data_IF_977564568623
#
_entry.id   IF_977564568623
#
_cell.length_a   1.000
_cell.length_b   1.000
_cell.length_c   1.000
_cell.angle_alpha   90.00
_cell.angle_beta   90.00
_cell.angle_gamma   90.00
#
_symmetry.space_group_name_H-M   'P 1'
#
loop_
_entity.id
_entity.type
_entity.pdbx_description
1 polymer ?
#
# COMPACT_ATOMS: atom_id res chain seq x y z
N UNK A 1 -6.63 25.81 -7.84
CA UNK A 1 -6.06 24.69 -7.56
C UNK A 1 -7.44 24.29 -6.14
N UNK A 2 -7.42 23.01 -6.07
CA UNK A 2 -8.75 22.26 -5.81
C UNK A 2 -8.83 21.95 -3.85
N UNK A 3 -9.25 21.69 -3.26
CA UNK A 3 -8.88 21.31 -2.13
C UNK A 3 -8.43 19.56 -2.10
N UNK A 4 -7.46 19.48 -1.28
CA UNK A 4 -6.87 17.83 -1.28
C UNK A 4 -7.11 17.68 0.13
N UNK A 5 -8.00 16.72 0.37
CA UNK A 5 -8.09 15.88 1.51
C UNK A 5 -6.78 14.48 1.49
N UNK A 6 -6.08 14.64 2.89
CA UNK A 6 -5.16 13.76 3.52
C UNK A 6 -5.56 13.15 4.70
N UNK A 7 -5.49 11.70 4.52
CA UNK A 7 -5.97 10.70 5.10
C UNK A 7 -5.27 9.93 5.98
N UNK A 8 -4.64 9.94 7.33
CA UNK A 8 -4.11 9.80 8.40
C UNK A 8 -4.98 9.09 9.55
N UNK A 9 -4.63 7.48 9.30
CA UNK A 9 -5.33 6.40 10.37
C UNK A 9 -4.04 6.32 11.25
N UNK A 10 -4.34 6.63 12.55
CA UNK A 10 -3.35 6.55 13.99
C UNK A 10 -4.21 5.66 14.95
N UNK A 11 -3.36 4.69 14.72
CA UNK A 11 -3.32 3.63 16.09
C UNK A 11 -1.74 3.12 16.54
N UNK A 12 -1.88 3.10 17.23
CA UNK A 12 -0.77 2.92 18.61
C UNK A 12 0.97 3.14 17.94
N UNK A 13 0.94 4.48 17.73
CA UNK A 13 2.18 5.08 16.86
C UNK A 13 2.73 6.58 17.47
N UNK A 14 2.14 6.78 18.56
CA UNK A 14 2.58 8.36 19.18
C UNK A 14 4.25 8.45 18.92
N UNK A 15 5.07 7.68 18.87
CA UNK A 15 6.71 7.89 18.83
C UNK A 15 6.96 8.52 17.42
N UNK A 16 6.07 8.21 16.25
CA UNK A 16 6.09 8.83 15.27
C UNK A 16 5.25 9.89 14.72
N UNK A 17 4.06 10.13 14.93
CA UNK A 17 2.74 10.57 14.84
C UNK A 17 2.88 11.89 14.35
N UNK A 18 4.01 12.32 15.87
CA UNK A 18 4.40 14.06 15.69
C UNK A 18 5.59 14.20 14.08
N UNK A 19 6.24 13.54 13.98
CA UNK A 19 6.77 13.47 12.40
C UNK A 19 5.73 13.61 11.42
N UNK A 20 5.28 12.67 11.29
CA UNK A 20 4.02 12.29 10.17
C UNK A 20 3.07 13.76 10.42
N UNK A 21 2.36 13.91 11.26
CA UNK A 21 1.67 15.98 11.17
C UNK A 21 2.46 16.65 10.55
N UNK A 22 3.56 16.89 10.86
CA UNK A 22 4.34 17.75 11.11
C UNK A 22 4.85 17.80 9.14
N UNK A 23 5.34 16.76 8.84
CA UNK A 23 5.43 16.93 7.40
C UNK A 23 4.36 17.24 6.70
N UNK A 24 3.38 17.10 6.76
CA UNK A 24 2.18 16.90 5.98
C UNK A 24 1.79 18.65 5.87
N UNK A 25 1.95 19.32 7.32
CA UNK A 25 1.69 20.52 7.74
C UNK A 25 2.76 21.43 6.87
N UNK A 26 3.81 20.90 6.27
CA UNK A 26 4.72 21.20 6.14
C UNK A 26 4.79 21.40 4.40
N UNK A 27 3.51 20.94 3.95
CA UNK A 27 3.64 20.27 2.15
C UNK A 27 3.48 21.93 1.65
N UNK A 28 4.15 22.03 0.60
CA UNK A 28 4.21 23.22 -0.23
C UNK A 28 2.69 23.74 -1.19
N UNK A 29 1.72 22.69 -1.07
CA UNK A 29 0.53 22.68 -1.47
C UNK A 29 -0.53 23.13 -0.72
N UNK A 30 -1.08 24.13 -0.32
CA UNK A 30 -2.07 24.92 0.82
C UNK A 30 -3.25 24.45 1.02
N UNK A 31 -3.72 24.30 -0.27
CA UNK A 31 -5.33 24.15 -0.03
C UNK A 31 -5.74 22.74 0.40
N UNK A 32 -5.02 22.66 1.87
CA UNK A 32 -5.61 21.11 2.29
C UNK A 32 -7.10 21.01 3.15
N UNK A 33 -7.12 19.62 3.45
CA UNK A 33 -8.03 19.03 4.35
C UNK A 33 -7.00 18.35 5.20
N UNK A 34 -6.92 18.12 6.36
CA UNK A 34 -5.91 17.03 7.41
C UNK A 34 -6.83 16.32 8.37
N UNK A 35 -7.45 14.89 7.55
CA UNK A 35 -8.26 14.45 8.88
C UNK A 35 -7.56 12.86 9.29
N UNK A 36 -6.71 13.36 10.51
CA UNK A 36 -6.60 12.40 11.60
C UNK A 36 -7.37 11.69 12.04
N UNK A 37 -7.71 10.32 11.92
CA UNK A 37 -8.46 9.08 12.59
C UNK A 37 -7.94 8.77 13.43
N UNK A 38 -7.99 8.73 14.54
CA UNK A 38 -7.57 8.13 16.24
C UNK A 38 -8.63 6.84 16.42
N UNK A 39 -8.09 5.72 15.62
CA UNK A 39 -9.17 4.35 15.95
C UNK A 39 -8.87 3.91 16.95
N UNK A 40 -8.93 4.16 18.16
CA UNK A 40 -9.57 4.08 19.58
C UNK A 40 -8.00 3.48 19.74
N UNK A 41 -7.02 4.29 19.88
CA UNK A 41 -5.41 4.29 19.90
C UNK A 41 -5.24 4.06 21.81
N UNK A 42 -4.51 3.08 22.08
CA UNK A 42 -4.03 3.35 23.69
C UNK A 42 -3.19 3.47 24.34
N UNK A 43 -2.21 4.47 23.00
CA UNK A 43 -0.84 5.00 23.59
C UNK A 43 -2.01 7.26 23.37
N UNK A 44 -0.63 7.80 23.29
CA UNK A 44 -1.34 8.91 23.05
C UNK A 44 -1.59 9.92 21.90
N UNK A 45 -1.78 8.89 21.01
CA UNK A 45 -1.92 9.32 18.98
C UNK A 45 -3.13 10.11 19.63
N UNK A 46 -4.45 10.03 20.48
CA UNK A 46 -5.72 11.10 20.15
C UNK A 46 -5.33 12.28 20.85
N UNK A 47 -4.59 12.35 22.04
CA UNK A 47 -4.12 13.52 23.07
C UNK A 47 -2.77 14.40 21.56
N UNK A 48 -2.22 13.87 21.06
CA UNK A 48 -1.28 14.17 20.03
C UNK A 48 -1.78 14.89 18.52
N UNK A 49 -3.10 14.26 18.36
CA UNK A 49 -4.02 14.79 17.25
C UNK A 49 -4.50 16.06 17.42
N UNK A 50 -5.47 16.26 18.93
CA UNK A 50 -6.22 17.06 19.25
C UNK A 50 -5.03 18.50 19.61
N UNK A 51 -3.93 17.90 19.77
CA UNK A 51 -2.95 19.35 20.39
C UNK A 51 -2.25 19.96 19.03
N UNK A 52 -2.11 18.98 17.92
CA UNK A 52 -1.49 19.51 16.59
C UNK A 52 -3.27 20.15 15.82
N UNK A 53 -4.41 19.59 15.98
CA UNK A 53 -6.18 20.21 15.30
C UNK A 53 -5.55 21.91 16.28
N UNK A 54 -5.26 22.10 17.07
CA UNK A 54 -5.48 23.13 17.93
C UNK A 54 -4.31 24.07 17.33
N UNK A 55 -3.33 23.71 16.81
CA UNK A 55 -1.97 24.76 16.00
C UNK A 55 -2.68 25.07 14.57
N UNK A 56 -3.30 23.96 14.24
CA UNK A 56 -3.28 24.08 12.32
C UNK A 56 -4.87 24.01 12.11
N UNK A 57 -6.22 25.09 11.50
CA UNK A 57 -6.97 24.55 11.52
C UNK A 57 -7.62 23.60 10.26
N UNK A 58 -6.73 23.59 9.66
CA UNK A 58 -6.86 22.71 8.27
C UNK A 58 -7.29 21.02 8.60
N UNK A 59 -6.79 20.87 10.09
CA UNK A 59 -6.90 19.80 10.92
C UNK A 59 -8.02 19.16 11.86
N UNK A 60 -8.84 18.51 11.09
CA UNK A 60 -10.12 17.84 11.83
C UNK A 60 -9.79 15.76 12.13
N UNK A 61 -9.93 16.07 13.35
CA UNK A 61 -9.54 15.02 13.95
C UNK A 61 -11.25 14.16 14.33
N UNK A 62 -11.00 12.49 14.14
CA UNK A 62 -11.94 11.76 14.55
C UNK A 62 -11.89 10.86 15.38
N UNK A 63 -11.90 10.51 16.41
CA UNK A 63 -11.96 9.88 17.73
C UNK A 63 -13.09 8.69 17.20
N UNK A 64 -13.05 7.61 17.51
CA UNK A 64 -13.89 6.43 17.38
C UNK A 64 -13.31 5.13 18.03
N UNK A 65 -13.79 4.22 18.05
CA UNK A 65 -13.69 2.83 18.68
C UNK A 65 -12.51 2.44 17.66
N UNK A 66 -12.02 1.40 17.65
CA UNK A 66 -11.61 0.38 17.30
C UNK A 66 -11.87 0.07 16.54
N UNK A 67 -11.33 0.04 14.64
CA UNK A 67 -12.01 -1.24 14.08
C UNK A 67 -11.29 -1.62 13.10
N UNK A 68 -9.98 -1.20 13.12
CA UNK A 68 -8.69 -1.06 11.81
C UNK A 68 -8.66 -0.28 10.93
N UNK A 69 -7.10 -0.89 10.56
CA UNK A 69 -6.72 0.38 9.48
C UNK A 69 -7.73 0.91 8.25
N UNK A 70 -8.43 -0.10 8.04
CA UNK A 70 -9.34 0.04 6.71
C UNK A 70 -10.49 0.41 7.05
N UNK A 71 -11.43 0.23 8.55
CA UNK A 71 -12.46 1.06 9.05
C UNK A 71 -12.03 2.73 9.52
N UNK A 72 -10.91 2.98 9.42
CA UNK A 72 -10.49 4.01 9.98
C UNK A 72 -10.37 4.83 8.39
N UNK A 73 -9.92 4.39 7.96
CA UNK A 73 -9.72 5.36 5.93
C UNK A 73 -11.07 5.15 5.40
N UNK A 74 -11.91 4.26 5.69
CA UNK A 74 -13.40 4.50 5.30
C UNK A 74 -14.25 5.30 5.66
N UNK A 75 -13.94 5.70 6.90
CA UNK A 75 -14.89 6.44 8.07
C UNK A 75 -14.21 8.16 7.08
N UNK A 76 -12.90 8.22 6.84
CA UNK A 76 -12.07 9.45 6.28
C UNK A 76 -12.55 10.02 5.00
N UNK A 77 -12.76 8.91 4.10
CA UNK A 77 -13.34 8.71 2.85
C UNK A 77 -15.14 9.53 2.92
N UNK A 78 -15.31 9.03 4.15
CA UNK A 78 -17.07 9.26 3.69
C UNK A 78 -17.30 10.80 4.43
N UNK A 79 -16.24 11.40 4.92
CA UNK A 79 -16.58 12.70 5.48
C UNK A 79 -15.31 13.69 4.71
N UNK A 80 -14.45 13.28 4.24
CA UNK A 80 -13.72 14.22 3.34
C UNK A 80 -14.71 15.26 2.34
N UNK A 81 -14.01 16.68 2.06
CA UNK A 81 -14.58 17.17 1.53
C UNK A 81 -13.80 17.65 0.28
N UNK A 82 -12.06 17.27 0.14
CA UNK A 82 -11.63 17.56 -1.29
C UNK A 82 -12.09 16.83 -2.27
N UNK A 83 -11.42 17.29 -3.30
CA UNK A 83 -11.35 17.11 -4.69
C UNK A 83 -11.01 15.53 -4.73
N UNK A 84 -9.77 15.55 -4.20
CA UNK A 84 -8.98 14.43 -4.45
C UNK A 84 -8.22 14.36 -2.76
N UNK A 85 -8.29 12.52 -2.76
CA UNK A 85 -7.49 12.27 -1.45
C UNK A 85 -6.31 11.77 -1.67
N UNK A 86 -5.44 11.51 -0.57
CA UNK A 86 -4.14 11.32 0.08
C UNK A 86 -3.87 10.49 0.72
N UNK A 87 -3.86 9.15 0.97
CA UNK A 87 -3.24 8.48 2.30
C UNK A 87 -1.88 8.32 2.65
N UNK A 88 -1.89 8.17 4.19
CA UNK A 88 -0.13 8.43 4.53
C UNK A 88 -0.70 7.65 5.80
N UNK A 89 0.60 6.82 6.31
CA UNK A 89 0.08 5.87 7.21
C UNK A 89 1.19 6.40 8.22
N UNK A 90 0.55 6.99 9.45
CA UNK A 90 1.13 7.57 10.43
C UNK A 90 2.34 7.45 11.28
N UNK A 91 3.02 6.33 10.77
CA UNK A 91 4.42 5.86 11.28
C UNK A 91 5.54 6.27 9.75
N UNK A 92 5.14 6.55 8.53
CA UNK A 92 5.46 7.80 8.02
C UNK A 92 5.91 8.85 7.53
N UNK A 93 6.25 9.48 7.08
CA UNK A 93 6.19 11.05 7.04
C UNK A 93 6.95 11.36 5.25
N UNK A 94 6.77 12.57 4.53
CA UNK A 94 6.40 12.88 3.17
C UNK A 94 7.61 13.77 3.20
N UNK A 95 7.91 14.27 1.71
CA UNK A 95 8.22 15.00 1.93
C UNK A 95 7.76 16.64 0.98
N UNK A 96 8.43 17.76 1.72
CA UNK A 96 7.32 19.33 1.65
C UNK A 96 7.04 18.98 0.06
N UNK A 97 7.55 18.69 -1.17
CA UNK A 97 6.86 18.52 -1.85
C UNK A 97 5.93 17.41 -2.67
N UNK A 98 5.44 16.04 -1.57
CA UNK A 98 4.78 15.34 -1.99
C UNK A 98 3.35 15.97 -2.84
N UNK A 99 2.34 15.92 -2.24
CA UNK A 99 1.00 16.69 -2.44
C UNK A 99 1.18 17.40 -3.89
N UNK A 100 2.30 18.55 -3.82
CA UNK A 100 2.33 19.24 -5.30
C UNK A 100 2.51 17.88 -6.55
N UNK A 101 3.99 17.43 -6.07
CA UNK A 101 4.65 16.26 -7.10
C UNK A 101 3.33 15.65 -7.85
N UNK A 102 2.16 15.23 -6.60
CA UNK A 102 1.17 14.04 -6.85
C UNK A 102 0.25 15.08 -8.12
N UNK A 103 -0.43 16.03 -7.34
CA UNK A 103 -1.44 17.08 -7.75
C UNK A 103 -0.63 17.34 -9.38
N UNK A 104 0.66 17.75 -9.73
CA UNK A 104 0.87 18.19 -10.77
C UNK A 104 0.97 16.82 -11.77
N UNK A 105 1.06 15.88 -11.47
CA UNK A 105 0.90 14.53 -12.33
C UNK A 105 -0.65 14.30 -12.85
N UNK A 106 -1.34 14.40 -12.44
CA UNK A 106 -2.99 14.08 -12.35
C UNK A 106 -3.32 15.17 -12.95
N UNK A 107 -2.75 16.79 -12.97
CA UNK A 107 -3.23 17.57 -14.10
C UNK A 107 -2.90 17.84 -15.11
N UNK A 108 -1.07 17.18 -15.20
CA UNK A 108 -0.37 17.60 -16.60
C UNK A 108 -0.81 16.02 -17.28
N UNK A 109 -1.22 14.89 -16.80
CA UNK A 109 -1.53 14.06 -17.66
C UNK A 109 -3.18 13.61 -18.29
N UNK A 110 -3.96 14.49 -17.39
CA UNK A 110 -5.31 14.39 -17.23
C UNK A 110 -5.87 12.78 -16.46
N UNK A 111 -5.84 12.69 -15.90
CA UNK A 111 -5.94 10.80 -14.85
C UNK A 111 -6.13 11.29 -13.77
N UNK A 112 -7.44 10.48 -13.41
CA UNK A 112 -7.53 10.03 -12.09
C UNK A 112 -6.89 9.69 -10.73
N UNK A 113 -5.33 9.47 -11.01
CA UNK A 113 -4.36 8.86 -9.79
C UNK A 113 -3.38 8.94 -10.72
N UNK A 114 -2.76 9.45 -9.38
CA UNK A 114 -1.06 9.55 -10.00
C UNK A 114 0.11 8.77 -8.51
N UNK A 115 0.75 8.18 -9.25
CA UNK A 115 1.55 7.48 -7.84
C UNK A 115 3.16 7.48 -8.09
N UNK A 116 3.85 8.25 -6.85
CA UNK A 116 5.22 8.25 -6.80
C UNK A 116 5.70 7.34 -6.02
N UNK A 117 7.03 7.30 -6.00
CA UNK A 117 8.21 6.43 -5.33
C UNK A 117 8.09 6.70 -3.98
N UNK A 118 8.61 5.97 -3.60
CA UNK A 118 9.18 5.97 -1.79
C UNK A 118 10.63 5.62 -1.63
N UNK A 119 10.93 5.79 -0.68
CA UNK A 119 12.63 5.19 0.08
C UNK A 119 11.97 4.63 1.49
N UNK A 120 12.82 3.44 1.77
CA UNK A 120 12.66 2.63 2.98
C UNK A 120 13.77 2.97 3.64
N UNK A 121 13.28 3.32 5.23
CA UNK A 121 14.27 3.88 6.32
C UNK A 121 14.12 2.81 7.34
N UNK A 122 15.00 2.59 7.75
CA UNK A 122 14.79 1.71 9.20
C UNK A 122 15.11 2.86 10.27
N UNK A 123 14.41 2.40 11.46
CA UNK A 123 14.49 3.66 12.59
C UNK A 123 16.04 4.05 13.10
N UNK A 124 15.94 5.41 13.59
CA UNK A 124 16.91 5.79 13.86
C UNK A 124 17.71 6.54 12.87
N UNK A 125 17.62 6.29 11.34
CA UNK A 125 18.60 6.40 10.14
C UNK A 125 18.15 7.74 9.80
N UNK A 126 19.09 8.67 9.07
CA UNK A 126 18.75 9.55 8.32
C UNK A 126 19.00 9.28 6.53
N UNK A 127 17.84 9.34 5.78
CA UNK A 127 18.21 9.05 4.23
C UNK A 127 17.60 10.16 3.95
N UNK A 128 18.30 10.36 2.65
CA UNK A 128 18.23 11.23 1.47
C UNK A 128 16.99 10.70 0.26
N UNK A 129 15.58 11.56 0.04
CA UNK A 129 15.30 11.03 -1.25
C UNK A 129 15.89 11.12 -2.66
N UNK A 130 15.89 10.49 -3.35
CA UNK A 130 16.25 10.87 -4.82
C UNK A 130 14.82 11.51 -5.87
N UNK A 131 15.40 12.84 -5.96
CA UNK A 131 14.34 13.34 -6.31
C UNK A 131 15.37 14.05 -7.82
N UNK A 132 16.21 13.74 -7.88
CA UNK A 132 17.10 14.30 -9.49
C UNK A 132 16.64 13.04 -10.75
N UNK A 133 16.46 13.46 -11.55
CA UNK A 133 16.11 12.85 -13.04
C UNK A 133 15.11 11.76 -12.62
N UNK A 134 13.85 12.13 -12.27
CA UNK A 134 12.73 11.39 -12.40
C UNK A 134 12.20 11.07 -13.35
N UNK A 135 11.57 10.17 -14.03
CA UNK A 135 11.08 9.61 -15.25
C UNK A 135 9.26 10.09 -15.02
N UNK A 136 8.78 10.11 -16.23
CA UNK A 136 7.08 10.31 -15.70
C UNK A 136 6.08 9.81 -16.59
N UNK A 137 5.39 8.59 -16.30
CA UNK A 137 5.13 7.90 -17.34
C UNK A 137 3.30 8.55 -17.19
N UNK A 138 2.54 8.18 -18.07
CA UNK A 138 1.17 8.18 -18.08
C UNK A 138 0.95 6.15 -18.29
N UNK A 139 -0.24 5.92 -17.83
CA UNK A 139 -0.26 4.42 -17.92
C UNK A 139 -1.72 4.55 -18.28
N UNK A 140 -2.25 3.58 -19.50
CA UNK A 140 -3.48 3.21 -19.32
C UNK A 140 -4.34 2.37 -18.03
N UNK A 141 -5.25 2.13 -18.25
CA UNK A 141 -5.41 1.07 -16.55
C UNK A 141 -5.17 -0.63 -16.93
N UNK A 142 -5.33 -0.86 -18.10
CA UNK A 142 -4.63 -2.30 -18.20
C UNK A 142 -3.20 -2.48 -17.73
N UNK A 143 -2.98 -1.53 -18.21
CA UNK A 143 -0.45 -1.29 -18.13
C UNK A 143 -0.23 -0.84 -16.85
N UNK A 144 -1.69 -0.10 -16.31
CA UNK A 144 -1.43 0.40 -14.88
C UNK A 144 -1.48 -0.55 -13.99
N UNK A 145 -2.77 -1.64 -13.83
CA UNK A 145 -2.35 -3.00 -12.91
C UNK A 145 -1.46 -4.04 -13.11
N UNK A 146 -0.95 -4.11 -14.74
CA UNK A 146 -0.33 -5.36 -14.86
C UNK A 146 1.01 -4.35 -14.30
N UNK A 147 1.57 -3.32 -14.09
CA UNK A 147 2.80 -2.86 -13.78
C UNK A 147 2.91 -2.46 -12.27
N UNK A 148 1.88 -2.42 -11.38
CA UNK A 148 1.71 -2.64 -9.94
C UNK A 148 1.33 -3.79 -9.50
N UNK A 149 0.76 -4.64 -10.52
CA UNK A 149 1.12 -6.45 -9.54
C UNK A 149 2.58 -6.97 -10.04
N UNK A 150 3.04 -6.77 -11.36
CA UNK A 150 4.84 -7.12 -11.03
C UNK A 150 5.39 -6.16 -9.79
N UNK A 151 4.93 -5.12 -9.11
CA UNK A 151 5.32 -4.22 -8.23
C UNK A 151 6.38 -3.70 -8.74
N UNK A 152 6.21 -3.10 -10.19
CA UNK A 152 7.46 -1.94 -11.08
C UNK A 152 7.16 -0.30 -10.67
N UNK A 153 7.61 0.12 -10.73
CA UNK A 153 7.30 2.06 -10.43
C UNK A 153 6.20 2.32 -9.49
N UNK A 154 5.31 1.33 -9.24
CA UNK A 154 4.54 1.80 -8.19
C UNK A 154 3.67 -0.01 -7.25
N UNK A 155 3.36 -0.01 -6.04
CA UNK A 155 2.45 -0.93 -5.97
C UNK A 155 1.03 -1.16 -5.16
N UNK A 156 1.06 -2.25 -5.15
CA UNK A 156 -1.25 -1.92 -4.15
C UNK A 156 -1.32 -0.98 -3.11
N UNK A 157 -0.08 -0.76 -2.51
CA UNK A 157 -0.19 0.53 -1.38
C UNK A 157 -1.58 1.35 -1.19
N UNK A 158 -2.48 1.82 -0.21
CA UNK A 158 -2.92 3.06 -0.46
C UNK A 158 -2.01 4.29 -0.12
N UNK A 159 -1.18 4.13 0.15
CA UNK A 159 -0.21 5.38 0.17
C UNK A 159 1.26 6.11 -1.00
N UNK A 160 1.30 6.65 -0.87
CA UNK A 160 2.38 7.14 -1.99
C UNK A 160 1.42 7.39 -3.41
N UNK A 161 0.49 7.55 -3.06
CA UNK A 161 -0.45 8.22 -4.34
C UNK A 161 -2.17 9.32 -3.82
N UNK A 162 -1.97 9.83 -4.86
CA UNK A 162 -3.43 10.47 -5.12
C UNK A 162 -4.44 10.06 -6.00
N UNK A 163 -5.66 10.23 -5.49
CA UNK A 163 -7.15 9.70 -6.15
C UNK A 163 -8.19 10.56 -5.99
N UNK A 164 -8.62 10.56 -7.74
CA UNK A 164 -10.29 12.09 -7.43
C UNK A 164 -10.96 10.87 -6.61
N UNK A 165 -11.50 11.74 -5.60
CA UNK A 165 -12.54 11.64 -4.79
C UNK A 165 -13.87 10.87 -5.46
N UNK A 166 -13.81 10.81 -6.10
CA UNK A 166 -15.44 10.38 -7.29
C UNK A 166 -15.09 9.14 -7.50
N UNK A 167 -13.73 8.47 -7.89
CA UNK A 167 -13.49 6.98 -7.86
C UNK A 167 -14.25 5.74 -6.48
N UNK A 168 -14.37 6.48 -5.66
CA UNK A 168 -14.65 6.11 -4.47
C UNK A 168 -16.32 6.17 -4.28
N UNK A 169 -16.74 7.05 -5.33
CA UNK A 169 -18.66 7.07 -5.45
C UNK A 169 -18.85 6.03 -5.73
N UNK A 170 -18.10 5.05 -6.48
CA UNK A 170 -18.88 3.55 -6.83
C UNK A 170 -18.97 3.21 -5.98
N UNK A 171 -18.54 2.87 -4.32
CA UNK A 171 -18.68 2.38 -3.30
C UNK A 171 -17.75 1.42 -3.30
N UNK A 172 -16.62 1.99 -3.70
CA UNK A 172 -15.25 1.12 -3.70
C UNK A 172 -14.99 1.75 -2.17
N UNK A 173 -14.60 0.20 -1.15
CA UNK A 173 -13.93 1.03 0.06
C UNK A 173 -13.17 -0.40 0.43
N UNK A 174 -12.44 -0.23 1.76
CA UNK A 174 -11.31 -0.90 2.13
C UNK A 174 -11.99 -1.85 2.89
N UNK A 175 -11.64 -3.27 2.88
CA UNK A 175 -12.59 -4.16 3.19
C UNK A 175 -12.29 -4.36 5.31
N UNK A 176 -13.29 -3.88 6.00
CA UNK A 176 -13.12 -3.49 7.29
C UNK A 176 -12.88 -5.13 8.12
N UNK A 177 -11.85 -5.05 8.70
CA UNK A 177 -11.11 -6.35 9.79
C UNK A 177 -10.46 -6.74 9.29
N UNK A 178 -9.80 -6.60 8.09
CA UNK A 178 -8.80 -7.82 6.88
C UNK A 178 -7.42 -6.67 6.91
N UNK A 179 -6.60 -7.55 7.10
CA UNK A 179 -5.37 -7.39 7.13
C UNK A 179 -4.94 -7.19 5.17
N UNK A 180 -3.83 -6.24 4.55
CA UNK A 180 -4.02 -6.53 3.18
C UNK A 180 -5.08 -5.71 2.45
N UNK A 181 -5.77 -4.78 2.69
CA UNK A 181 -6.91 -4.22 2.07
C UNK A 181 -6.63 -3.74 1.21
N UNK A 182 -5.17 -2.60 0.59
CA UNK A 182 -4.89 -1.86 0.03
C UNK A 182 -5.06 -3.58 -1.66
N UNK A 183 -4.38 -5.01 -1.65
CA UNK A 183 -4.76 -5.69 -2.44
C UNK A 183 -5.73 -6.01 -3.26
N UNK A 184 -7.01 -5.81 -2.65
CA UNK A 184 -8.22 -5.89 -3.87
C UNK A 184 -8.62 -4.87 -4.01
N UNK A 185 -8.00 -3.82 -3.32
CA UNK A 185 -8.67 -2.28 -3.42
C UNK A 185 -8.33 -1.49 -4.40
N UNK A 186 -7.04 -1.19 -4.73
CA UNK A 186 -6.38 -0.16 -5.28
C UNK A 186 -6.75 -0.81 -6.89
N UNK A 187 -6.47 -2.17 -7.50
CA UNK A 187 -6.68 -2.27 -9.24
C UNK A 187 -8.65 -2.15 -9.46
N UNK A 188 -9.24 -2.18 -8.67
CA UNK A 188 -10.83 -1.78 -8.76
C UNK A 188 -10.51 -0.36 -8.80
N UNK A 189 -9.90 0.41 -7.92
CA UNK A 189 -9.56 1.85 -8.45
C UNK A 189 -9.05 2.45 -9.97
N UNK A 190 -7.99 1.50 -9.77
CA UNK A 190 -7.31 1.99 -11.30
C UNK A 190 -8.74 0.99 -12.07
N UNK A 191 -9.22 0.60 -12.37
CA UNK A 191 -10.19 -0.04 -13.23
C UNK A 191 -11.54 1.16 -13.35
N UNK A 192 -11.65 1.81 -12.13
CA UNK A 192 -12.36 3.15 -12.47
C UNK A 192 -12.00 4.34 -12.77
N UNK A 193 -10.95 4.16 -13.27
CA UNK A 193 -10.08 5.77 -13.55
C UNK A 193 -9.88 5.79 -15.57
N UNK A 194 -9.41 6.56 -15.60
CA UNK A 194 -9.04 6.81 -16.81
C UNK A 194 -7.60 6.35 -17.78
N UNK A 195 -6.95 5.90 -16.08
CA UNK A 195 -5.05 5.31 -16.08
C UNK A 195 -4.39 5.96 -14.59
N UNK A 196 -3.31 5.91 -14.72
CA UNK A 196 -2.58 6.50 -13.82
C UNK A 196 -1.22 6.97 -14.37
N UNK A 197 -0.84 8.44 -13.90
CA UNK A 197 0.17 8.88 -13.94
C UNK A 197 1.33 8.26 -12.89
N UNK A 198 2.38 7.64 -13.26
CA UNK A 198 3.54 7.59 -12.38
C UNK A 198 5.01 8.54 -12.57
N UNK A 199 5.18 9.09 -11.55
CA UNK A 199 6.70 9.28 -11.28
C UNK A 199 7.90 8.96 -10.33
N UNK A 200 8.91 8.23 -11.16
CA UNK A 200 10.32 7.45 -10.66
C UNK A 200 10.75 8.68 -9.45
N UNK A 201 9.79 9.79 -8.78
CA UNK A 201 10.51 10.87 -7.63
C UNK A 201 10.25 10.06 -6.72
N UNK A 202 10.96 9.80 -5.97
CA UNK A 202 11.24 8.87 -4.47
C UNK A 202 10.43 10.61 -3.50
N UNK A 203 9.02 10.91 -2.90
CA UNK A 203 8.32 11.35 -1.89
C UNK A 203 8.04 10.88 -0.88
N UNK A 204 8.19 10.00 -0.67
CA UNK A 204 7.63 9.13 0.42
C UNK A 204 8.48 8.26 1.59
N UNK A 205 9.15 8.42 2.81
CA UNK A 205 10.12 7.62 3.62
C UNK A 205 9.37 6.86 4.32
N UNK A 206 9.20 5.28 3.81
CA UNK A 206 8.41 4.31 4.51
C UNK A 206 9.20 3.92 5.57
N UNK A 207 9.22 3.77 6.68
CA UNK A 207 9.57 3.25 7.66
C UNK A 207 9.31 1.55 7.74
N UNK A 208 10.59 1.07 8.16
CA UNK A 208 10.55 -0.49 8.59
C UNK A 208 10.90 -0.50 9.92
N UNK A 209 10.30 -1.29 10.43
CA UNK A 209 9.95 -1.51 11.85
C UNK A 209 9.45 -2.92 12.43
N UNK A 210 9.96 -3.46 13.18
CA UNK A 210 10.17 -5.00 13.58
C UNK A 210 8.19 -4.98 14.40
N UNK A 211 7.82 -4.13 14.33
CA UNK A 211 6.67 -3.88 14.95
C UNK A 211 5.50 -3.61 14.17
N UNK A 212 5.68 -3.55 12.82
CA UNK A 212 4.95 -3.12 11.99
C UNK A 212 3.84 -4.75 11.52
N UNK A 213 2.83 -4.78 10.90
CA UNK A 213 2.34 -5.63 10.63
C UNK A 213 2.55 -6.77 9.40
N UNK A 214 3.52 -6.25 9.26
CA UNK A 214 4.79 -6.83 8.29
C UNK A 214 6.00 -7.72 8.91
N UNK A 215 6.25 -6.99 9.89
CA UNK A 215 7.50 -7.77 10.84
C UNK A 215 6.94 -8.27 11.99
N UNK A 216 5.96 -8.84 12.31
CA UNK A 216 5.33 -9.41 13.13
C UNK A 216 5.32 -11.04 12.65
N UNK A 217 5.26 -11.84 13.57
CA UNK A 217 5.08 -13.51 13.21
C UNK A 217 3.79 -13.97 12.66
N UNK A 218 3.74 -14.92 11.94
CA UNK A 218 2.37 -14.90 11.48
C UNK A 218 0.88 -14.99 12.26
N UNK A 219 -0.07 -14.43 12.40
CA UNK A 219 -1.45 -14.79 12.95
C UNK A 219 -2.38 -15.06 11.48
N UNK A 220 -3.34 -15.74 12.43
CA UNK A 220 -4.72 -16.01 11.15
C UNK A 220 -5.56 -14.94 10.54
N UNK A 221 -5.38 -13.65 11.31
CA UNK A 221 -5.93 -12.70 10.30
C UNK A 221 -4.67 -12.41 9.23
N UNK A 222 -3.52 -13.03 9.15
CA UNK A 222 -3.08 -12.44 7.70
C UNK A 222 -3.39 -13.57 6.23
N UNK A 223 -4.17 -14.73 6.86
CA UNK A 223 -4.57 -15.54 6.20
C UNK A 223 -5.85 -14.67 4.98
N UNK A 224 -6.45 -14.08 5.30
CA UNK A 224 -6.44 -12.57 4.56
C UNK A 224 -6.26 -12.48 2.89
N UNK A 225 -4.88 -12.63 2.60
CA UNK A 225 -4.34 -12.72 1.69
C UNK A 225 -4.62 -14.11 0.67
N UNK A 226 -4.97 -15.30 1.54
CA UNK A 226 -5.53 -16.02 0.64
C UNK A 226 -6.73 -15.83 0.22
N UNK A 227 -7.84 -15.48 1.35
CA UNK A 227 -8.85 -15.04 0.40
C UNK A 227 -8.72 -13.80 -0.70
N UNK A 228 -8.01 -13.11 -0.89
CA UNK A 228 -7.58 -11.71 -1.69
C UNK A 228 -6.54 -12.07 -3.16
N UNK A 229 -6.39 -13.52 -2.81
CA UNK A 229 -5.58 -13.81 -3.89
C UNK A 229 -6.50 -14.63 -4.67
N UNK A 230 -7.11 -15.40 -4.33
CA UNK A 230 -8.31 -16.42 -5.00
C UNK A 230 -9.41 -14.66 -5.73
N UNK A 231 -9.94 -14.33 -5.26
CA UNK A 231 -10.90 -13.41 -5.55
C UNK A 231 -10.10 -13.09 -6.43
N UNK A 232 -8.40 -12.37 -7.09
CA UNK A 232 -7.78 -11.53 -7.72
C UNK A 232 -7.77 -12.48 -8.96
N UNK A 233 -7.21 -13.77 -8.68
CA UNK A 233 -6.87 -14.23 -10.12
C UNK A 233 -8.03 -14.81 -10.31
N UNK A 234 -9.17 -15.26 -9.81
CA UNK A 234 -10.57 -15.33 -10.25
C UNK A 234 -11.22 -14.57 -11.05
N UNK A 235 -11.05 -13.39 -10.36
CA UNK A 235 -11.18 -11.98 -11.27
C UNK A 235 -10.76 -11.78 -12.77
N UNK A 236 -9.67 -11.99 -12.85
CA UNK A 236 -8.71 -11.84 -14.13
C UNK A 236 -8.69 -12.93 -15.05
N UNK A 237 -8.56 -14.28 -14.19
CA UNK A 237 -8.67 -15.38 -15.01
C UNK A 237 -9.29 -15.78 -16.95
N UNK A 238 -10.44 -15.75 -16.42
CA UNK A 238 -11.50 -15.35 -17.74
C UNK A 238 -11.21 -14.85 -18.42
N UNK A 239 -10.71 -13.37 -18.85
CA UNK A 239 -10.79 -12.46 -19.42
C UNK A 239 -9.42 -11.78 -20.02
N UNK A 240 -8.13 -11.90 -19.28
CA UNK A 240 -7.35 -11.24 -19.57
C UNK A 240 -5.98 -11.83 -19.32
N UNK A 241 -5.28 -13.12 -20.13
CA UNK A 241 -4.22 -13.49 -19.83
C UNK A 241 -2.68 -12.53 -19.01
N UNK A 242 -2.86 -11.62 -19.66
CA UNK A 242 -1.94 -10.28 -19.42
C UNK A 242 -1.76 -10.21 -18.09
N UNK A 243 -3.22 -9.19 -17.69
CA UNK A 243 -3.33 -9.45 -16.26
C UNK A 243 -3.33 -10.59 -15.35
N UNK A 244 -4.38 -11.60 -15.53
CA UNK A 244 -3.97 -12.90 -14.54
C UNK A 244 -2.55 -13.13 -14.54
N UNK A 245 -1.60 -13.16 -15.66
CA UNK A 245 -0.18 -13.58 -15.31
C UNK A 245 0.34 -12.44 -14.30
N UNK A 246 0.32 -11.19 -14.05
CA UNK A 246 1.11 -10.32 -13.52
C UNK A 246 0.09 -10.28 -12.10
N UNK A 247 -1.17 -10.89 -11.86
CA UNK A 247 -1.87 -11.33 -10.86
C UNK A 247 -1.20 -12.25 -10.04
N UNK A 248 -0.66 -13.43 -10.50
CA UNK A 248 -0.26 -14.93 -10.32
C UNK A 248 1.43 -14.62 -9.55
N UNK A 249 2.20 -13.25 -10.24
CA UNK A 249 3.41 -12.57 -9.80
C UNK A 249 2.98 -12.13 -8.02
N UNK A 250 2.33 -11.38 -8.17
CA UNK A 250 2.01 -10.55 -7.46
C UNK A 250 1.44 -11.41 -5.70
N UNK A 251 0.19 -12.96 -6.38
CA UNK A 251 -0.09 -13.27 -5.36
C UNK A 251 1.28 -14.61 -5.20
N UNK A 252 1.57 -15.30 -5.15
CA UNK A 252 2.84 -15.97 -5.42
C UNK A 252 3.87 -14.81 -4.62
N UNK A 253 4.05 -14.05 -4.34
CA UNK A 253 5.17 -13.68 -4.16
C UNK A 253 4.34 -13.07 -2.33
N UNK A 254 3.31 -12.80 -2.51
CA UNK A 254 2.54 -12.36 -0.85
C UNK A 254 2.39 -13.76 -0.48
N UNK A 255 2.02 -15.32 -1.24
CA UNK A 255 2.33 -15.89 -0.53
C UNK A 255 3.43 -16.47 0.24
N UNK A 256 4.40 -16.33 -0.54
CA UNK A 256 5.87 -16.72 -0.31
C UNK A 256 5.96 -15.76 1.34
N UNK A 257 5.83 -14.71 1.36
CA UNK A 257 5.71 -13.65 2.15
C UNK A 257 5.59 -14.26 3.37
N UNK A 258 4.04 -14.77 3.65
CA UNK A 258 3.37 -15.14 4.56
C UNK A 258 3.74 -16.58 4.73
N UNK A 259 4.36 -17.25 4.06
CA UNK A 259 4.74 -18.94 4.34
C UNK A 259 5.95 -18.99 4.92
N UNK A 260 6.83 -18.17 4.94
CA UNK A 260 8.03 -17.90 5.53
C UNK A 260 7.90 -17.30 7.14
N UNK A 261 6.35 -16.90 7.24
CA UNK A 261 6.56 -16.15 8.72
C UNK A 261 5.37 -17.61 9.67
N UNK A 262 5.47 -18.42 8.78
CA UNK A 262 4.57 -19.52 9.45
C UNK A 262 5.55 -20.49 9.91
N UNK A 263 5.38 -21.53 11.31
CA UNK A 263 6.14 -22.26 11.91
C UNK A 263 6.19 -23.47 11.06
N UNK A 264 6.92 -24.49 10.97
CA UNK A 264 6.97 -25.71 10.56
C UNK A 264 6.04 -26.52 11.38
N UNK A 265 5.25 -27.08 10.50
CA UNK A 265 4.36 -28.31 10.95
C UNK A 265 3.27 -27.44 11.72
N UNK A 266 2.98 -26.25 11.38
CA UNK A 266 1.68 -25.51 11.48
C UNK A 266 0.68 -26.05 10.27
N UNK A 267 -0.70 -26.05 10.32
CA UNK A 267 -1.95 -26.36 9.60
C UNK A 267 -1.96 -25.64 8.53
N UNK A 268 -1.52 -24.41 8.36
CA UNK A 268 -1.53 -23.18 7.36
C UNK A 268 -0.45 -23.67 6.84
N UNK A 269 0.58 -24.04 7.14
CA UNK A 269 2.09 -24.27 6.24
C UNK A 269 2.08 -24.89 4.61
N UNK A 270 0.60 -26.56 5.03
CA UNK A 270 0.44 -26.89 3.72
C UNK A 270 -0.53 -26.69 2.91
N UNK A 271 -1.23 -25.57 3.60
CA UNK A 271 -2.32 -25.32 2.40
C UNK A 271 -1.44 -23.68 1.83
N UNK A 272 -0.28 -23.13 2.30
CA UNK A 272 0.38 -21.90 1.55
C UNK A 272 1.13 -22.39 0.73
N UNK A 273 1.65 -24.03 0.90
CA UNK A 273 2.62 -24.62 -0.13
C UNK A 273 1.66 -25.49 -1.48
N UNK A 274 0.39 -25.80 -0.77
CA UNK A 274 -0.27 -26.16 -2.40
C UNK A 274 -0.21 -25.00 -2.79
N UNK A 275 -0.50 -23.93 -2.25
CA UNK A 275 -1.27 -22.44 -3.04
C UNK A 275 0.27 -21.75 -4.32
N UNK A 276 1.33 -22.23 -3.20
CA UNK A 276 2.60 -21.64 -4.35
C UNK A 276 3.06 -22.68 -5.46
N UNK A 277 2.77 -23.82 -5.56
CA UNK A 277 2.51 -24.90 -6.14
C UNK A 277 1.64 -24.97 -7.50
N UNK A 278 0.55 -24.18 -7.31
CA UNK A 278 -0.13 -23.90 -7.93
C UNK A 278 0.22 -22.83 -8.91
N UNK A 279 0.69 -21.75 -8.37
CA UNK A 279 1.40 -20.58 -8.67
C UNK A 279 2.66 -20.43 -9.56
N UNK A 280 3.08 -21.34 -9.23
CA UNK A 280 5.16 -21.19 -9.28
C UNK A 280 5.34 -21.53 -10.80
N UNK A 281 4.28 -22.20 -11.34
CA UNK A 281 4.44 -22.44 -13.10
C UNK A 281 4.65 -21.05 -13.56
N UNK A 282 3.28 -20.69 -13.69
CA UNK A 282 3.20 -19.14 -14.39
C UNK A 282 4.27 -18.28 -14.00
N UNK A 283 5.07 -18.18 -12.89
CA UNK A 283 5.90 -17.18 -12.61
C UNK A 283 7.52 -17.21 -12.97
N UNK A 284 7.60 -18.77 -12.52
CA UNK A 284 9.22 -19.23 -13.20
C UNK A 284 9.15 -18.76 -14.58
N UNK A 285 8.40 -19.19 -15.57
CA UNK A 285 8.53 -18.63 -17.07
C UNK A 285 8.08 -17.22 -17.46
N UNK A 286 7.43 -16.56 -16.70
CA UNK A 286 7.19 -14.71 -16.96
C UNK A 286 8.32 -14.32 -17.10
N UNK A 287 8.60 -13.63 -18.22
CA UNK A 287 10.21 -12.71 -18.11
C UNK A 287 9.44 -11.52 -17.80
N UNK A 288 8.41 -10.91 -17.45
CA UNK A 288 8.19 -9.53 -16.69
C UNK A 288 8.30 -10.01 -15.19
N UNK A 289 8.12 -10.99 -14.70
CA UNK A 289 8.22 -10.99 -13.37
C UNK A 289 9.47 -11.18 -12.83
N UNK A 290 10.11 -10.33 -11.49
CA UNK A 290 10.65 -9.77 -10.80
C UNK A 290 11.93 -11.14 -10.75
N UNK A 291 13.13 -11.00 -10.70
CA UNK A 291 14.03 -11.86 -10.87
C UNK A 291 13.96 -12.86 -9.25
N UNK A 292 13.58 -11.65 -8.20
CA UNK A 292 13.04 -12.20 -6.94
C UNK A 292 12.10 -13.65 -7.12
N UNK A 293 10.64 -13.39 -7.54
CA UNK A 293 9.99 -13.97 -7.57
C UNK A 293 10.27 -15.72 -8.34
N UNK A 294 11.11 -15.45 -9.65
CA UNK A 294 10.96 -16.07 -9.68
C UNK A 294 12.22 -17.44 -9.70
N UNK A 295 13.19 -16.77 -8.71
CA UNK A 295 13.87 -17.68 -8.50
C UNK A 295 13.38 -18.44 -7.00
N UNK A 296 12.27 -17.49 -6.12
CA UNK A 296 11.45 -17.99 -5.27
C UNK A 296 10.93 -19.49 -6.28
N UNK A 297 10.21 -18.92 -7.23
CA UNK A 297 9.18 -20.03 -7.52
C UNK A 297 10.38 -21.35 -8.00
N UNK A 298 11.58 -21.26 -9.02
CA UNK A 298 12.44 -22.00 -8.88
C UNK A 298 12.73 -22.98 -7.80
N UNK A 299 13.19 -22.18 -6.94
CA UNK A 299 13.37 -22.96 -5.43
C UNK A 299 12.28 -24.22 -4.92
N UNK A 300 11.03 -23.15 -5.38
CA UNK A 300 9.82 -23.78 -4.83
C UNK A 300 9.98 -25.51 -5.14
N UNK A 301 10.43 -25.57 -6.89
CA UNK A 301 10.42 -27.64 -7.26
C UNK A 301 11.62 -27.95 -6.19
N UNK A 302 12.00 -27.29 -5.70
CA UNK A 302 13.20 -28.58 -4.99
C UNK A 302 12.54 -29.26 -3.64
N UNK A 303 11.03 -28.68 -3.18
CA UNK A 303 10.36 -29.07 -1.84
C UNK A 303 10.23 -28.07 -0.94
N UNK A 304 9.55 -28.57 -0.04
CA UNK A 304 9.27 -27.76 1.14
C UNK A 304 10.23 -27.40 2.08
N UNK A 305 11.06 -28.22 2.43
CA UNK A 305 12.05 -27.79 3.49
C UNK A 305 13.68 -27.72 2.63
N UNK A 306 13.68 -27.89 1.04
CA UNK A 306 14.70 -27.11 0.84
C UNK A 306 14.54 -25.59 0.36
N UNK A 307 13.23 -25.21 0.21
CA UNK A 307 12.94 -23.68 0.23
C UNK A 307 13.13 -23.38 1.15
N UNK A 308 12.56 -23.43 2.87
CA UNK A 308 12.55 -23.34 3.75
C UNK A 308 14.36 -22.91 4.04
N UNK A 309 14.80 -23.82 3.62
CA UNK A 309 16.66 -24.22 4.10
C UNK A 309 17.23 -22.74 3.76
N UNK A 310 17.24 -22.60 2.36
CA UNK A 310 17.53 -21.67 1.12
C UNK A 310 17.27 -20.64 1.72
N UNK A 311 15.84 -20.11 2.06
CA UNK A 311 15.45 -19.09 2.05
C UNK A 311 15.92 -18.01 3.97
N UNK A 312 16.22 -18.99 4.71
CA UNK A 312 16.71 -18.60 5.83
C UNK A 312 18.47 -18.13 5.65
N UNK A 313 18.59 -18.32 4.74
CA UNK A 313 20.11 -18.16 4.82
C UNK A 313 20.61 -17.12 3.49
N UNK A 314 19.16 -16.52 3.51
CA UNK A 314 19.76 -15.31 2.03
C UNK A 314 18.56 -14.32 2.49
N UNK A 315 18.32 -14.54 3.53
CA UNK A 315 17.71 -13.55 4.43
C UNK A 315 19.06 -12.18 4.73
#
# INVERSE_FOLDING_TARGET
MPQISIIVPCYNVEKYLPQCISSIIGQTYRKLEIILVDDGSPDNCGKICDEFAKKDSRIKVIHKKNGGLSDARNVAIDIATGEWLIFIDSDDYVANSHVETLYSLVEKYNVEIAAAQFKERQEGTHIKLDTNNSIEIKLNKEDAIETMFYQNLFETSAWGKIYKRSLFESGIRYPKGKLYEDLPTTYKLIEESSGVAVTSKQTTYYLIRKSSIQGESFSESKNAVLEFGEQILNYFQPSNTKLYNAACCRILSAYFNIFFQIEKGNKWEQIYWKRICDLRFNVLFNKKARKKARIAAFISYLGIDITRFLFSHFK
#
